data_IF_573102627565
#
_entry.id   IF_573102627565
#
_cell.length_a   1.000
_cell.length_b   1.000
_cell.length_c   1.000
_cell.angle_alpha   90.00
_cell.angle_beta   90.00
_cell.angle_gamma   90.00
#
_symmetry.space_group_name_H-M   'P 1'
#
loop_
_entity.id
_entity.type
_entity.pdbx_description
1 polymer ?
#
# COMPACT_ATOMS: atom_id res chain seq x y z
N UNK A 1 -30.47 22.53 -9.12
CA UNK A 1 -29.59 23.70 -8.52
C UNK A 1 -29.34 22.64 -7.38
N UNK A 2 -30.92 22.88 -6.62
CA UNK A 2 -31.27 22.65 -5.07
C UNK A 2 -30.55 21.27 -5.03
N UNK A 3 -31.01 20.31 -5.48
CA UNK A 3 -30.12 18.50 -5.49
C UNK A 3 -29.16 18.40 -5.45
N UNK A 4 -28.28 19.52 -6.54
CA UNK A 4 -26.76 19.56 -6.26
C UNK A 4 -25.70 19.92 -4.97
N UNK A 5 -26.82 20.98 -4.76
CA UNK A 5 -25.95 21.67 -3.49
C UNK A 5 -26.19 21.01 -2.60
N UNK A 6 -27.38 20.31 -1.90
CA UNK A 6 -27.45 19.65 -0.46
C UNK A 6 -26.67 18.38 -0.98
N UNK A 7 -26.70 17.81 -1.94
CA UNK A 7 -25.63 16.58 -2.38
C UNK A 7 -24.18 16.64 -1.48
N UNK A 8 -23.68 18.26 -2.29
CA UNK A 8 -22.32 18.82 -1.65
C UNK A 8 -22.32 18.80 -0.18
N UNK A 9 -23.63 19.21 0.05
CA UNK A 9 -23.25 19.82 1.70
C UNK A 9 -23.46 18.36 2.37
N UNK A 10 -24.11 17.17 1.96
CA UNK A 10 -24.45 16.22 2.41
C UNK A 10 -22.61 15.54 2.96
N UNK A 11 -22.02 15.93 1.62
CA UNK A 11 -20.86 15.22 1.43
C UNK A 11 -19.36 15.94 2.11
N UNK A 12 -19.88 17.18 2.25
CA UNK A 12 -18.46 17.65 3.64
C UNK A 12 -19.16 17.69 4.52
N UNK A 13 -20.52 17.61 4.87
CA UNK A 13 -20.72 17.15 6.53
C UNK A 13 -20.48 15.69 6.90
N UNK A 14 -20.43 14.60 6.02
CA UNK A 14 -19.96 13.26 6.22
C UNK A 14 -18.05 12.95 6.34
N UNK A 15 -17.65 14.18 5.15
CA UNK A 15 -15.87 14.04 5.27
C UNK A 15 -15.56 15.05 6.47
N UNK A 16 -16.27 15.94 7.21
CA UNK A 16 -16.22 16.72 8.00
C UNK A 16 -16.06 15.69 9.41
N UNK A 17 -16.81 14.93 9.53
CA UNK A 17 -17.20 13.80 10.72
C UNK A 17 -16.51 12.65 10.70
N UNK A 18 -15.82 12.27 9.37
CA UNK A 18 -14.88 10.81 9.15
C UNK A 18 -13.75 11.72 9.75
N UNK A 19 -13.08 13.02 9.61
CA UNK A 19 -11.98 13.32 9.93
C UNK A 19 -12.31 13.51 11.44
N UNK A 20 -13.33 13.76 11.90
CA UNK A 20 -13.17 13.57 13.85
C UNK A 20 -13.45 12.28 13.92
N UNK A 21 -14.09 11.76 13.77
CA UNK A 21 -13.78 10.22 14.31
C UNK A 21 -12.47 9.49 14.30
N UNK A 22 -11.88 10.39 13.28
CA UNK A 22 -10.64 9.66 12.92
C UNK A 22 -9.39 10.42 14.07
N UNK A 23 -9.74 11.36 14.23
CA UNK A 23 -8.93 12.10 15.54
C UNK A 23 -9.40 11.93 16.95
N UNK A 24 -10.55 11.77 17.14
CA UNK A 24 -11.23 11.41 18.20
C UNK A 24 -10.94 9.68 18.76
N UNK A 25 -11.29 8.83 18.05
CA UNK A 25 -11.04 7.60 18.08
C UNK A 25 -9.87 6.85 17.66
N UNK A 26 -8.73 7.83 17.36
CA UNK A 26 -6.96 6.96 16.58
C UNK A 26 -6.68 6.28 17.86
N UNK A 27 -6.74 5.91 19.00
CA UNK A 27 -6.44 5.32 20.62
C UNK A 27 -7.76 3.48 20.20
N UNK A 28 -8.47 3.85 19.32
CA UNK A 28 -9.62 2.57 19.15
C UNK A 28 -9.43 1.77 18.19
N UNK A 29 -8.57 2.42 17.11
CA UNK A 29 -8.31 1.79 15.79
C UNK A 29 -9.75 2.00 15.04
N UNK A 30 -9.78 2.74 14.66
CA UNK A 30 -10.40 3.38 13.61
C UNK A 30 -10.39 3.03 12.11
N UNK A 31 -11.50 2.09 11.68
CA UNK A 31 -11.30 1.56 10.08
C UNK A 31 -12.13 2.35 9.43
N UNK A 32 -13.45 2.97 9.98
CA UNK A 32 -14.30 3.58 8.75
C UNK A 32 -15.09 4.07 9.69
N UNK A 33 -16.46 4.67 8.70
CA UNK A 33 -17.67 4.69 9.09
C UNK A 33 -18.57 4.35 7.94
N UNK A 34 -19.80 4.57 7.91
CA UNK A 34 -21.22 4.03 7.16
C UNK A 34 -22.29 5.59 7.80
N UNK A 35 -22.71 6.38 6.88
CA UNK A 35 -23.85 6.79 7.32
C UNK A 35 -24.83 6.95 6.74
N UNK A 36 -26.20 6.40 7.22
CA UNK A 36 -27.43 6.28 6.46
C UNK A 36 -28.43 6.74 7.04
N UNK A 37 -29.39 7.71 6.50
CA UNK A 37 -30.48 9.00 7.22
C UNK A 37 -31.15 7.68 6.88
N UNK A 38 -31.62 7.74 8.92
CA UNK A 38 -33.45 7.66 9.35
C UNK A 38 -34.61 8.38 9.02
N UNK A 39 -35.76 8.13 9.08
CA UNK A 39 -36.57 9.17 9.42
C UNK A 39 -36.87 9.57 10.52
N UNK A 40 -35.89 8.74 11.70
CA UNK A 40 -35.83 9.16 12.96
C UNK A 40 -34.49 9.98 13.50
N UNK A 41 -33.42 9.74 12.47
CA UNK A 41 -31.97 10.27 12.88
C UNK A 41 -31.14 9.89 11.97
N UNK A 42 -29.91 10.16 12.14
CA UNK A 42 -28.75 9.80 11.32
C UNK A 42 -28.16 8.87 12.26
N UNK A 43 -27.97 7.57 11.47
CA UNK A 43 -27.34 6.52 11.84
C UNK A 43 -26.60 6.14 11.27
N UNK A 44 -25.26 6.28 12.49
CA UNK A 44 -23.83 6.06 12.00
C UNK A 44 -23.37 4.37 12.41
N UNK A 45 -22.67 4.01 11.61
CA UNK A 45 -22.03 2.71 11.64
C UNK A 45 -20.26 2.78 11.98
N UNK A 46 -20.10 2.78 12.73
CA UNK A 46 -18.63 2.78 13.44
C UNK A 46 -17.69 1.15 13.01
N UNK A 47 -16.59 1.27 12.06
CA UNK A 47 -15.83 0.33 12.40
C UNK A 47 -14.43 0.04 12.75
N UNK A 48 -14.19 -0.46 13.86
CA UNK A 48 -13.39 -0.92 15.18
C UNK A 48 -12.72 -1.83 15.43
N UNK A 49 -11.16 -1.68 15.33
CA UNK A 49 -10.20 -3.15 15.95
C UNK A 49 -10.78 -3.04 17.35
N UNK A 50 -11.19 -2.05 18.41
CA UNK A 50 -11.45 -2.08 19.54
C UNK A 50 -12.74 -1.53 20.17
N UNK A 51 -14.26 -2.25 19.88
CA UNK A 51 -15.06 -1.22 20.30
C UNK A 51 -15.59 -1.06 21.68
N UNK A 52 -14.66 -1.73 22.50
CA UNK A 52 -14.77 -1.38 24.30
C UNK A 52 -14.40 0.06 24.00
N UNK A 53 -13.25 0.55 23.50
CA UNK A 53 -12.57 1.89 23.93
C UNK A 53 -13.61 2.72 22.89
N UNK A 54 -14.11 2.60 21.52
CA UNK A 54 -15.17 3.67 21.12
C UNK A 54 -16.17 3.85 22.10
N UNK A 55 -16.33 2.67 23.22
CA UNK A 55 -17.68 2.60 24.27
C UNK A 55 -17.33 3.83 25.18
N UNK A 56 -16.12 2.94 26.14
CA UNK A 56 -15.64 4.10 27.43
C UNK A 56 -16.07 3.29 28.38
N UNK A 57 -15.61 3.64 29.20
CA UNK A 57 -16.12 2.83 30.75
C UNK A 57 -17.49 3.56 31.00
N UNK A 58 -18.83 2.81 30.98
CA UNK A 58 -19.93 3.20 31.60
C UNK A 58 -20.29 3.89 30.54
N UNK A 59 -20.40 3.68 29.02
CA UNK A 59 -20.78 4.21 28.09
C UNK A 59 -20.40 6.38 27.99
N UNK A 60 -18.96 6.19 28.40
CA UNK A 60 -19.56 7.89 28.75
C UNK A 60 -18.37 8.62 27.49
N UNK A 61 -17.68 7.55 26.86
CA UNK A 61 -16.77 7.92 25.53
C UNK A 61 -17.69 8.08 24.30
N UNK A 62 -18.76 7.32 24.06
CA UNK A 62 -20.08 7.21 23.11
C UNK A 62 -20.82 8.43 23.27
N UNK A 63 -21.05 8.70 24.74
CA UNK A 63 -21.83 9.39 25.25
C UNK A 63 -21.24 11.27 24.73
N UNK A 64 -20.30 11.46 25.22
CA UNK A 64 -19.26 12.37 25.13
C UNK A 64 -19.52 12.84 23.41
N UNK A 65 -19.14 11.67 22.50
CA UNK A 65 -18.92 11.47 21.27
C UNK A 65 -20.58 11.85 20.77
N UNK A 66 -21.46 11.20 20.82
CA UNK A 66 -22.60 11.35 20.49
C UNK A 66 -23.37 13.16 20.60
N UNK A 67 -22.73 13.41 22.11
CA UNK A 67 -23.32 15.17 22.01
C UNK A 67 -22.38 16.41 21.70
N UNK A 68 -21.25 15.26 20.93
CA UNK A 68 -20.04 16.49 20.49
C UNK A 68 -20.72 16.27 18.76
N UNK A 69 -21.12 15.05 18.46
CA UNK A 69 -22.08 15.55 16.95
C UNK A 69 -23.31 16.42 16.82
N UNK A 70 -24.25 16.31 17.98
CA UNK A 70 -25.05 17.10 18.34
C UNK A 70 -24.58 18.78 18.26
N UNK A 71 -23.35 19.07 18.76
CA UNK A 71 -23.55 20.42 18.83
C UNK A 71 -22.41 20.81 18.61
N UNK A 72 -21.72 20.20 17.05
CA UNK A 72 -20.87 20.45 16.44
C UNK A 72 -21.44 20.62 14.98
N UNK A 73 -22.01 19.43 14.45
CA UNK A 73 -22.48 18.98 13.45
C UNK A 73 -24.03 19.30 13.59
N UNK A 74 -24.60 19.70 14.36
CA UNK A 74 -25.91 20.02 14.01
C UNK A 74 -27.34 18.75 13.47
N UNK A 75 -26.51 17.63 13.96
CA UNK A 75 -27.09 16.28 13.59
C UNK A 75 -28.62 16.23 13.86
N UNK A 76 -29.51 15.84 13.80
CA UNK A 76 -30.56 15.48 14.63
C UNK A 76 -30.82 13.95 15.22
N UNK A 77 -30.73 13.91 16.55
CA UNK A 77 -30.67 12.51 17.11
C UNK A 77 -30.02 11.34 16.16
N UNK A 78 -28.38 11.58 16.18
CA UNK A 78 -27.33 10.55 16.26
C UNK A 78 -27.45 9.43 16.69
N UNK A 79 -27.42 8.42 16.35
CA UNK A 79 -27.39 7.37 16.31
C UNK A 79 -26.43 6.59 16.08
N UNK A 80 -25.20 6.24 17.13
CA UNK A 80 -24.17 5.25 16.88
C UNK A 80 -24.21 3.84 17.03
N UNK A 81 -23.78 3.36 15.82
CA UNK A 81 -23.79 1.74 16.59
C UNK A 81 -22.15 1.36 15.84
N UNK A 82 -21.78 0.40 16.96
CA UNK A 82 -20.29 0.01 17.13
C UNK A 82 -19.78 -1.24 16.03
N UNK A 83 -19.48 -1.48 15.21
CA UNK A 83 -19.03 -2.58 14.53
C UNK A 83 -17.58 -3.01 14.88
N UNK A 84 -17.40 -4.31 15.04
CA UNK A 84 -16.32 -4.89 15.40
C UNK A 84 -16.12 -5.31 13.96
N UNK A 85 -14.37 -4.98 13.71
CA UNK A 85 -13.62 -5.15 12.13
C UNK A 85 -13.21 -6.47 12.77
N UNK A 86 -13.85 -7.19 11.30
CA UNK A 86 -13.11 -8.89 11.38
C UNK A 86 -11.67 -9.50 10.97
N UNK A 87 -11.33 -8.55 10.66
CA UNK A 87 -9.40 -8.24 10.42
C UNK A 87 -9.03 -6.97 10.46
N UNK A 88 -8.96 -6.52 11.18
CA UNK A 88 -7.80 -5.38 11.63
C UNK A 88 -6.82 -5.48 10.73
N UNK A 89 -6.13 -6.36 10.60
CA UNK A 89 -4.68 -6.71 10.13
C UNK A 89 -5.02 -6.00 8.51
N UNK A 90 -5.91 -6.22 7.82
CA UNK A 90 -6.11 -6.17 6.43
C UNK A 90 -6.99 -4.80 5.77
N UNK A 91 -7.16 -4.10 7.06
CA UNK A 91 -7.37 -2.49 6.83
C UNK A 91 -6.78 -1.48 6.85
N UNK A 92 -5.85 -1.04 6.15
CA UNK A 92 -5.12 -0.08 5.66
C UNK A 92 -5.00 1.17 6.92
N UNK A 93 -6.13 1.61 6.99
CA UNK A 93 -6.16 3.32 7.91
C UNK A 93 -6.07 2.60 9.59
N UNK A 94 -6.50 1.54 9.67
CA UNK A 94 -6.21 1.20 11.49
C UNK A 94 -4.34 0.67 11.34
N UNK A 95 -4.04 -0.11 10.60
CA UNK A 95 -2.61 -0.59 10.12
C UNK A 95 -1.79 0.75 10.43
N UNK A 96 -2.05 1.73 9.40
CA UNK A 96 -1.33 3.08 9.39
C UNK A 96 -1.18 3.73 10.94
N UNK A 97 -2.66 3.84 11.49
CA UNK A 97 -2.48 4.28 13.03
C UNK A 97 -1.62 3.59 14.06
N UNK A 98 -1.73 2.26 13.54
CA UNK A 98 -1.41 1.54 14.81
C UNK A 98 0.16 1.60 14.57
N UNK A 99 0.56 1.84 13.57
CA UNK A 99 2.10 2.19 13.10
C UNK A 99 2.81 3.45 13.76
N UNK A 100 1.76 4.29 13.54
CA UNK A 100 1.98 5.34 13.94
C UNK A 100 2.17 5.70 15.50
N UNK A 101 1.22 4.73 16.13
CA UNK A 101 1.25 4.55 17.22
C UNK A 101 2.82 3.79 18.19
N UNK A 102 3.16 3.00 17.43
CA UNK A 102 4.47 2.24 17.59
C UNK A 102 5.64 3.00 17.65
N UNK A 103 5.47 4.14 16.31
CA UNK A 103 6.56 4.54 16.22
C UNK A 103 6.51 5.56 17.98
N UNK A 104 5.44 6.57 17.88
CA UNK A 104 5.16 7.35 19.21
C UNK A 104 5.61 6.80 20.43
N UNK A 105 5.27 5.39 20.61
CA UNK A 105 6.16 4.72 21.71
C UNK A 105 7.37 4.25 21.80
N UNK A 106 8.36 4.69 20.59
CA UNK A 106 9.57 4.68 20.80
C UNK A 106 10.49 3.27 19.60
N UNK A 107 9.39 2.28 19.12
CA UNK A 107 9.74 1.63 18.53
C UNK A 107 10.68 1.68 17.33
N UNK A 108 12.27 0.72 17.30
CA UNK A 108 12.70 0.91 16.23
C UNK A 108 12.19 1.44 14.33
N UNK A 109 11.77 1.78 13.69
CA UNK A 109 11.28 2.35 12.61
C UNK A 109 11.47 0.84 11.61
N UNK A 110 12.81 0.07 11.75
CA UNK A 110 12.69 -0.93 10.75
C UNK A 110 11.90 -2.16 11.62
N UNK A 111 12.25 -2.51 12.87
CA UNK A 111 11.60 -3.26 13.31
C UNK A 111 9.53 -3.29 13.24
N UNK A 112 9.44 -2.12 13.59
CA UNK A 112 8.02 -1.36 13.31
C UNK A 112 7.40 -2.10 12.29
N UNK A 113 8.52 -1.33 11.00
CA UNK A 113 8.25 -1.41 10.24
C UNK A 113 7.84 -3.20 9.15
N UNK A 114 9.10 -4.04 9.31
CA UNK A 114 8.77 -5.48 9.15
C UNK A 114 7.53 -6.19 10.31
N UNK A 115 7.47 -6.17 11.23
CA UNK A 115 6.78 -6.88 12.12
C UNK A 115 4.94 -6.55 11.35
N UNK A 116 4.78 -4.84 11.42
CA UNK A 116 3.58 -4.55 10.91
C UNK A 116 3.62 -5.40 9.22
N UNK A 117 4.25 -5.14 8.09
CA UNK A 117 4.49 -5.66 7.22
C UNK A 117 3.99 -8.08 7.06
N UNK A 118 4.57 -8.49 8.36
CA UNK A 118 4.69 -9.50 8.39
C UNK A 118 3.01 -9.71 8.88
N UNK A 119 2.72 -9.17 9.97
CA UNK A 119 1.57 -9.25 10.16
C UNK A 119 0.46 -9.51 9.14
N UNK A 120 0.40 -8.38 8.29
CA UNK A 120 -0.23 -7.95 7.26
C UNK A 120 -0.49 -9.14 6.41
N UNK A 121 0.89 -10.28 6.12
CA UNK A 121 0.46 -11.14 4.97
C UNK A 121 0.46 -12.46 5.48
N UNK A 122 0.58 -12.56 7.27
CA UNK A 122 -0.15 -13.64 8.18
C UNK A 122 -1.06 -13.34 7.90
N UNK A 123 -2.17 -11.67 7.73
CA UNK A 123 -3.22 -12.02 7.40
C UNK A 123 -4.09 -12.86 6.03
N UNK A 124 -3.13 -12.67 5.12
CA UNK A 124 -3.81 -13.41 4.17
C UNK A 124 -3.83 -12.10 3.13
N UNK A 125 -2.95 -10.91 3.02
CA UNK A 125 -2.83 -10.09 1.88
C UNK A 125 -2.02 -10.80 0.69
N UNK A 126 -2.72 -9.87 -0.49
CA UNK A 126 -2.06 -10.39 -1.23
C UNK A 126 -0.95 -9.92 -2.05
N UNK A 127 -0.56 -8.85 -1.06
CA UNK A 127 0.54 -7.60 -0.72
C UNK A 127 0.42 -5.85 -0.41
N UNK A 128 0.98 -5.76 0.61
CA UNK A 128 1.21 -4.77 1.23
C UNK A 128 2.51 -3.48 1.20
N UNK A 129 2.61 -2.50 0.85
CA UNK A 129 3.56 -1.48 0.97
C UNK A 129 3.31 -0.74 2.08
N UNK A 130 4.03 -0.40 2.47
CA UNK A 130 4.74 0.90 3.74
C UNK A 130 5.83 1.74 3.51
N UNK A 131 5.56 3.12 3.42
CA UNK A 131 6.06 3.60 2.84
C UNK A 131 5.97 4.99 4.70
N UNK A 132 7.42 4.80 4.62
CA UNK A 132 7.24 6.22 6.11
C UNK A 132 8.65 7.28 5.65
N UNK A 133 7.94 8.40 6.19
CA UNK A 133 8.38 9.38 5.21
C UNK A 133 8.64 10.57 6.39
N UNK A 134 9.99 11.02 6.27
CA UNK A 134 10.22 12.01 7.30
C UNK A 134 11.81 11.66 8.19
N UNK A 135 11.69 12.20 9.18
CA UNK A 135 13.02 12.36 9.81
C UNK A 135 12.94 11.07 10.78
N UNK A 136 13.69 9.97 10.53
CA UNK A 136 13.20 8.90 10.83
C UNK A 136 14.32 8.18 11.72
N UNK A 137 15.61 8.54 11.21
CA UNK A 137 16.60 8.50 12.03
C UNK A 137 17.59 9.80 12.64
N UNK A 138 17.20 10.88 12.17
CA UNK A 138 18.25 11.81 11.93
C UNK A 138 17.69 13.46 11.42
N UNK A 139 18.30 14.27 11.46
CA UNK A 139 17.81 15.93 11.34
C UNK A 139 17.38 15.90 9.70
N UNK A 140 17.74 15.25 9.03
CA UNK A 140 17.06 15.07 7.42
C UNK A 140 16.21 13.92 7.15
N UNK A 141 15.38 14.57 6.12
CA UNK A 141 14.57 13.80 6.00
C UNK A 141 15.01 12.70 5.34
N UNK A 142 13.85 11.39 5.74
CA UNK A 142 14.70 10.07 4.60
C UNK A 142 12.77 9.58 4.13
N UNK A 143 12.98 8.89 3.31
CA UNK A 143 12.03 8.00 3.10
C UNK A 143 12.77 6.69 2.32
N UNK A 144 11.57 5.44 3.56
CA UNK A 144 11.69 4.19 3.27
C UNK A 144 10.50 3.41 3.48
N UNK A 145 10.92 2.38 2.88
CA UNK A 145 9.83 1.36 2.13
C UNK A 145 10.22 0.40 2.35
N UNK A 146 9.26 -0.21 2.97
CA UNK A 146 8.91 -1.94 2.75
C UNK A 146 7.80 -2.63 2.17
N UNK A 147 8.34 -3.36 1.67
CA UNK A 147 7.13 -3.91 0.59
C UNK A 147 7.31 -5.49 0.72
N UNK A 148 6.31 -6.16 0.61
CA UNK A 148 6.06 -7.63 -0.02
C UNK A 148 4.77 -8.07 -0.54
N UNK A 149 4.50 -9.19 -1.08
CA UNK A 149 4.30 -9.61 -1.71
C UNK A 149 3.53 -8.58 -3.30
N UNK A 150 2.54 -8.62 -3.91
CA UNK A 150 1.96 -7.75 -5.17
C UNK A 150 1.26 -6.55 -4.74
N UNK A 151 1.95 -5.53 -5.30
CA UNK A 151 1.28 -4.11 -5.29
C UNK A 151 0.92 -3.29 -6.34
N UNK A 152 -0.43 -3.17 -6.76
CA UNK A 152 -0.73 -2.07 -7.91
C UNK A 152 -0.57 -0.90 -7.69
N UNK A 153 -0.08 0.05 -8.35
CA UNK A 153 0.35 1.42 -8.84
C UNK A 153 -0.27 1.91 -9.47
N UNK A 154 -0.90 1.60 -10.81
CA UNK A 154 -1.31 2.60 -12.02
C UNK A 154 -2.98 1.57 -12.39
N UNK A 155 -3.53 2.33 -12.92
CA UNK A 155 -5.13 2.11 -13.48
C UNK A 155 -6.27 2.30 -12.83
N UNK A 156 -7.11 1.59 -12.79
CA UNK A 156 -8.64 1.77 -11.88
C UNK A 156 -8.22 0.71 -10.67
N UNK A 157 -7.81 -0.19 -10.83
CA UNK A 157 -7.59 -1.43 -9.97
C UNK A 157 -6.76 -0.68 -8.67
N UNK A 158 -5.79 -0.06 -9.33
CA UNK A 158 -5.04 1.19 -7.94
C UNK A 158 -5.84 1.10 -7.27
N UNK A 159 -6.95 2.11 -7.13
CA UNK A 159 -7.86 2.90 -6.96
C UNK A 159 -8.94 2.35 -6.63
N UNK A 160 -9.33 1.04 -6.61
CA UNK A 160 -10.72 0.67 -6.28
C UNK A 160 -10.41 -0.80 -5.63
N UNK A 161 -9.05 -1.43 -6.01
CA UNK A 161 -8.79 -2.98 -5.18
C UNK A 161 -7.90 -2.54 -4.15
N UNK A 162 -6.67 -1.67 -4.06
CA UNK A 162 -5.96 -1.10 -3.47
C UNK A 162 -6.47 -0.25 -2.56
N UNK A 163 -6.84 -0.87 -0.92
CA UNK A 163 -7.22 0.17 0.31
C UNK A 163 -5.46 0.63 1.00
N UNK A 164 -6.01 1.97 0.99
CA UNK A 164 -4.89 3.09 1.32
C UNK A 164 -4.81 3.93 2.15
N UNK A 165 -4.35 3.67 3.61
CA UNK A 165 -4.29 4.53 4.76
C UNK A 165 -3.22 4.98 5.18
N UNK A 166 -3.09 6.32 5.47
CA UNK A 166 -2.28 7.28 5.73
C UNK A 166 -2.68 7.77 7.48
N UNK A 167 -1.38 7.55 8.29
CA UNK A 167 -0.76 8.15 9.89
C UNK A 167 0.02 8.99 10.01
N UNK A 168 0.39 9.95 11.07
CA UNK A 168 0.82 10.75 11.74
C UNK A 168 1.59 10.13 13.07
N UNK A 169 2.68 10.18 12.67
CA UNK A 169 3.42 9.79 14.12
C UNK A 169 4.15 11.34 14.73
N UNK A 170 4.10 12.10 15.66
CA UNK A 170 4.27 12.85 16.36
C UNK A 170 5.32 12.20 17.18
N UNK A 171 6.74 13.00 16.82
CA UNK A 171 7.82 12.45 17.50
C UNK A 171 8.74 13.77 18.18
N UNK A 172 9.74 13.58 18.94
CA UNK A 172 10.08 14.97 19.43
C UNK A 172 10.91 15.84 18.50
N UNK A 173 11.59 15.26 17.70
CA UNK A 173 12.29 15.61 16.35
C UNK A 173 11.56 16.27 15.40
N UNK A 174 9.86 15.57 15.13
CA UNK A 174 9.19 16.26 14.18
C UNK A 174 8.03 15.50 13.91
N UNK A 175 7.41 15.02 12.97
CA UNK A 175 6.57 14.74 12.53
C UNK A 175 6.99 13.22 10.89
N UNK A 176 6.29 12.20 11.53
CA UNK A 176 6.41 11.56 10.33
C UNK A 176 5.42 10.90 9.77
N UNK A 177 5.64 11.06 8.88
CA UNK A 177 3.78 10.15 7.31
C UNK A 177 4.28 8.53 7.40
N UNK A 178 3.27 7.63 7.61
CA UNK A 178 3.16 6.56 7.51
C UNK A 178 2.07 6.40 6.37
N UNK A 179 2.39 6.10 4.86
CA UNK A 179 1.43 6.24 3.86
C UNK A 179 1.31 3.87 4.30
N UNK A 180 0.31 3.68 4.32
CA UNK A 180 0.09 1.86 4.29
C UNK A 180 -0.87 1.57 2.52
N UNK A 181 -0.64 0.68 1.81
CA UNK A 181 -0.88 0.37 0.92
C UNK A 181 -1.55 -1.05 0.79
N UNK A 182 -2.25 -1.67 1.01
CA UNK A 182 -2.82 -3.43 1.32
C UNK A 182 -3.52 -3.75 0.01
N UNK A 183 -3.22 -5.01 -0.75
CA UNK A 183 -4.20 -5.74 -1.39
C UNK A 183 -5.15 -6.70 -0.62
N UNK A 184 -6.60 -6.76 -0.36
CA UNK A 184 -6.78 -7.95 0.33
C UNK A 184 -6.87 -8.92 -0.12
N UNK A 185 -7.21 -9.96 0.47
CA UNK A 185 -7.41 -11.51 -0.01
C UNK A 185 -8.08 -12.08 -1.33
N UNK A 186 -8.05 -11.95 -2.16
CA UNK A 186 -9.09 -12.59 -3.53
C UNK A 186 -9.64 -11.37 -4.09
N UNK A 187 -8.29 -10.89 -4.47
CA UNK A 187 -8.93 -9.66 -5.01
C UNK A 187 -8.69 -9.45 -6.88
N UNK A 188 -9.56 -9.87 -7.38
CA UNK A 188 -9.76 -10.43 -8.96
C UNK A 188 -9.16 -9.25 -9.63
N UNK A 189 -7.58 -9.30 -10.11
CA UNK A 189 -6.89 -8.48 -10.99
C UNK A 189 -7.42 -8.77 -12.36
N UNK A 190 -7.32 -7.55 -13.43
CA UNK A 190 -7.96 -7.83 -14.74
C UNK A 190 -6.81 -8.83 -15.58
N UNK A 191 -5.80 -9.05 -14.80
CA UNK A 191 -4.67 -9.66 -15.31
C UNK A 191 -4.70 -10.90 -14.87
N UNK A 192 -5.69 -11.25 -13.41
CA UNK A 192 -6.10 -12.87 -13.39
C UNK A 192 -7.14 -13.28 -14.01
N UNK A 193 -6.82 -14.42 -15.51
CA UNK A 193 -7.78 -14.86 -16.14
C UNK A 193 -7.35 -16.48 -15.24
N UNK A 194 -8.29 -17.15 -15.00
CA UNK A 194 -8.56 -18.39 -14.93
C UNK A 194 -8.79 -19.18 -16.29
N UNK A 195 -8.08 -19.76 -16.68
CA UNK A 195 -8.24 -20.68 -18.00
C UNK A 195 -8.87 -22.38 -17.26
N UNK A 196 -10.17 -22.54 -17.86
CA UNK A 196 -10.55 -23.45 -17.43
C UNK A 196 -10.96 -24.31 -18.51
N UNK A 197 -10.17 -25.55 -18.37
CA UNK A 197 -10.06 -26.30 -19.51
C UNK A 197 -10.66 -27.59 -19.36
N UNK A 198 -12.38 -27.67 -18.69
CA UNK A 198 -13.53 -28.88 -19.27
C UNK A 198 -14.41 -27.88 -19.22
N UNK A 199 -14.35 -26.00 -19.83
CA UNK A 199 -15.54 -26.17 -20.80
C UNK A 199 -15.45 -26.40 -22.59
N UNK A 200 -16.41 -27.69 -22.47
CA UNK A 200 -17.11 -27.67 -23.93
C UNK A 200 -17.60 -26.50 -24.44
N UNK A 201 -16.54 -25.76 -25.50
CA UNK A 201 -16.75 -24.59 -26.43
C UNK A 201 -17.98 -25.05 -27.25
N UNK A 202 -19.44 -25.20 -26.57
CA UNK A 202 -20.40 -24.81 -27.81
C UNK A 202 -19.81 -23.81 -28.82
N UNK A 203 -19.72 -24.10 -29.70
CA UNK A 203 -19.00 -23.96 -31.17
C UNK A 203 -20.52 -22.40 -31.30
N UNK A 204 -20.25 -21.39 -31.37
CA UNK A 204 -21.02 -19.82 -31.21
C UNK A 204 -21.32 -20.25 -32.70
N UNK A 205 -22.71 -21.32 -32.89
CA UNK A 205 -22.97 -21.16 -34.33
C UNK A 205 -23.37 -19.46 -34.45
N UNK A 206 -23.50 -18.90 -35.57
CA UNK A 206 -23.69 -17.88 -36.03
C UNK A 206 -25.21 -18.20 -35.97
N UNK A 207 -26.03 -17.42 -34.92
CA UNK A 207 -27.58 -17.60 -34.81
C UNK A 207 -27.50 -16.34 -36.25
N UNK A 208 -28.02 -17.00 -36.95
CA UNK A 208 -28.63 -16.49 -38.52
C UNK A 208 -29.59 -15.22 -38.25
N UNK A 209 -28.71 -13.87 -38.45
CA UNK A 209 -28.93 -12.96 -38.48
C UNK A 209 -30.42 -13.28 -39.71
N UNK A 210 -31.38 -12.32 -39.50
CA UNK A 210 -32.43 -12.96 -40.23
C UNK A 210 -32.25 -12.41 -41.53
N UNK A 211 -32.45 -13.21 -42.78
CA UNK A 211 -32.41 -12.83 -43.89
C UNK A 211 -33.75 -12.03 -44.49
N UNK A 212 -33.51 -11.03 -44.01
CA UNK A 212 -34.47 -10.04 -45.14
C UNK A 212 -33.82 -8.86 -44.75
N UNK A 213 -33.56 -7.79 -46.24
CA UNK A 213 -33.03 -6.50 -47.11
C UNK A 213 -31.83 -6.11 -46.63
N UNK A 214 -31.10 -6.72 -46.82
CA UNK A 214 -29.82 -6.12 -47.31
C UNK A 214 -28.76 -6.73 -48.49
N UNK A 215 -29.15 -7.16 -49.37
CA UNK A 215 -29.01 -7.88 -50.77
C UNK A 215 -28.81 -7.23 -51.58
N UNK A 216 -28.54 -6.10 -51.81
CA UNK A 216 -28.61 -4.76 -53.07
C UNK A 216 -27.38 -4.32 -53.45
N UNK A 217 -26.68 -4.30 -51.89
CA UNK A 217 -25.22 -3.30 -52.16
C UNK A 217 -24.18 -3.48 -51.80
N UNK A 218 -23.64 -4.54 -52.37
CA UNK A 218 -22.23 -4.99 -52.74
C UNK A 218 -21.88 -5.96 -53.76
N UNK A 219 -21.84 -4.70 -54.78
CA UNK A 219 -20.55 -5.24 -56.35
C UNK A 219 -19.60 -5.69 -55.98
N UNK A 220 -19.77 -6.64 -55.72
CA UNK A 220 -18.22 -7.35 -56.02
C UNK A 220 -16.81 -6.58 -56.71
N UNK A 221 -15.73 -6.00 -56.27
CA UNK A 221 -14.78 -5.36 -56.98
C UNK A 221 -14.42 -6.05 -57.96
N UNK A 222 -14.40 -5.61 -59.56
CA UNK A 222 -13.95 -6.49 -61.09
C UNK A 222 -12.48 -6.62 -60.79
N UNK A 223 -12.14 -7.77 -61.12
CA UNK A 223 -10.93 -7.53 -61.39
C UNK A 223 -9.82 -6.23 -61.97
N UNK A 224 -9.94 -5.55 -62.50
CA UNK A 224 -9.50 -4.51 -62.01
C UNK A 224 -8.65 -3.53 -61.17
N UNK A 225 -9.72 -3.82 -60.07
CA UNK A 225 -9.18 -3.02 -58.64
C UNK A 225 -8.33 -3.91 -58.43
N UNK A 226 -8.38 -4.93 -58.07
CA UNK A 226 -7.49 -5.95 -57.51
C UNK A 226 -6.09 -5.23 -58.09
N UNK A 227 -5.91 -5.21 -59.27
CA UNK A 227 -4.79 -5.01 -60.14
C UNK A 227 -3.49 -3.64 -59.63
N UNK A 228 -4.78 -2.66 -59.61
CA UNK A 228 -4.19 -1.26 -58.82
C UNK A 228 -3.53 -1.78 -57.22
N UNK A 229 -4.31 -2.23 -56.59
CA UNK A 229 -3.94 -2.58 -55.38
C UNK A 229 -2.35 -3.62 -55.30
N UNK A 230 -2.60 -4.31 -56.27
CA UNK A 230 -1.02 -5.35 -56.46
C UNK A 230 -0.04 -4.26 -56.81
N UNK A 231 -0.22 -3.58 -58.11
CA UNK A 231 0.79 -2.51 -58.25
C UNK A 231 1.57 -1.36 -57.38
N UNK A 232 0.40 -1.20 -56.42
CA UNK A 232 0.56 -0.03 -55.22
C UNK A 232 1.77 -0.87 -54.29
N UNK A 233 1.21 -2.05 -53.85
CA UNK A 233 2.08 -3.08 -52.87
C UNK A 233 3.38 -3.35 -53.28
N UNK A 234 3.73 -3.38 -55.04
CA UNK A 234 4.45 -3.70 -55.66
C UNK A 234 5.67 -2.51 -55.86
N UNK A 235 5.30 -1.32 -55.88
CA UNK A 235 6.40 -0.09 -55.78
C UNK A 235 6.59 0.28 -54.07
N UNK A 236 5.55 -0.26 -53.01
CA UNK A 236 6.24 -0.15 -51.73
C UNK A 236 7.57 -0.82 -51.57
N UNK A 237 7.14 -2.00 -51.93
CA UNK A 237 8.83 -3.16 -51.86
C UNK A 237 9.92 -2.80 -52.80
N UNK A 238 9.56 -2.39 -54.24
CA UNK A 238 10.38 -1.71 -54.66
C UNK A 238 11.60 -0.51 -53.92
N UNK A 239 10.37 0.78 -53.45
CA UNK A 239 11.07 1.90 -52.92
C UNK A 239 12.07 1.45 -51.46
N UNK A 240 11.45 -0.08 -50.91
CA UNK A 240 12.55 -0.28 -49.88
C UNK A 240 13.61 -0.97 -49.97
N UNK A 241 13.79 -0.78 -51.27
CA UNK A 241 15.27 -1.62 -51.86
C UNK A 241 15.88 -0.88 -52.24
N UNK A 242 15.88 0.76 -52.44
CA UNK A 242 16.82 1.39 -52.74
C UNK A 242 17.21 1.83 -52.07
N UNK A 243 17.53 1.39 -50.35
CA UNK A 243 18.28 2.60 -49.24
C UNK A 243 19.31 1.23 -48.30
N UNK A 244 19.75 0.60 -49.07
CA UNK A 244 21.02 -0.76 -48.34
C UNK A 244 22.27 -1.47 -49.95
N UNK A 245 22.82 -0.49 -49.45
CA UNK A 245 23.99 -0.43 -50.40
C UNK A 245 24.62 -1.50 -49.88
N UNK A 246 25.21 -2.78 -50.00
CA UNK A 246 26.11 -3.25 -50.08
C UNK A 246 27.12 -3.81 -48.73
N UNK A 247 26.60 -4.70 -47.64
CA UNK A 247 27.80 -5.84 -47.80
C UNK A 247 27.49 -6.83 -46.89
N UNK A 248 27.97 -8.03 -47.33
CA UNK A 248 28.50 -9.02 -46.37
C UNK A 248 26.74 -10.08 -45.60
N UNK A 249 26.76 -11.21 -46.22
CA UNK A 249 26.02 -12.29 -45.64
C UNK A 249 26.97 -13.67 -46.48
N UNK A 250 27.87 -13.78 -45.66
CA UNK A 250 28.66 -15.25 -45.80
C UNK A 250 28.91 -15.86 -43.83
N UNK A 251 28.50 -17.12 -44.02
CA UNK A 251 28.78 -17.92 -43.14
C UNK A 251 28.92 -17.63 -41.36
N UNK A 252 27.77 -17.85 -41.00
CA UNK A 252 28.30 -17.75 -39.32
C UNK A 252 28.23 -19.67 -38.98
N UNK A 253 29.81 -19.98 -38.46
CA UNK A 253 30.16 -20.34 -37.97
C UNK A 253 29.45 -21.59 -36.90
N UNK A 254 29.17 -22.52 -36.59
CA UNK A 254 28.59 -23.22 -34.86
C UNK A 254 29.52 -22.82 -33.81
N UNK A 255 30.82 -22.42 -34.34
CA UNK A 255 31.79 -22.08 -32.80
C UNK A 255 31.97 -20.90 -32.19
N UNK A 256 31.31 -19.94 -32.68
CA UNK A 256 31.17 -18.31 -31.63
C UNK A 256 30.16 -18.39 -30.39
N UNK A 257 29.64 -19.42 -30.46
CA UNK A 257 28.37 -19.58 -29.12
C UNK A 257 28.91 -20.26 -27.89
N UNK A 258 29.99 -21.11 -28.13
CA UNK A 258 31.05 -21.17 -26.65
C UNK A 258 31.86 -19.90 -26.29
N UNK A 259 32.36 -19.65 -27.20
CA UNK A 259 33.40 -18.43 -26.42
C UNK A 259 32.57 -17.34 -25.40
N UNK A 260 31.76 -16.97 -25.55
CA UNK A 260 30.78 -15.81 -25.01
C UNK A 260 30.59 -16.12 -23.94
N UNK A 261 30.35 -17.75 -23.62
CA UNK A 261 30.04 -17.79 -22.18
C UNK A 261 31.21 -18.42 -21.24
N UNK A 262 32.58 -18.44 -21.75
CA UNK A 262 34.00 -18.61 -20.69
C UNK A 262 34.55 -17.27 -20.64
N UNK A 263 34.36 -15.88 -21.48
CA UNK A 263 34.98 -15.09 -21.02
C UNK A 263 33.81 -14.03 -19.95
N UNK A 264 33.14 -14.17 -19.60
CA UNK A 264 32.05 -14.11 -18.54
C UNK A 264 32.35 -14.26 -16.87
N UNK A 265 32.90 -15.64 -16.88
CA UNK A 265 33.55 -16.01 -15.67
C UNK A 265 34.72 -15.54 -15.50
N UNK A 266 35.48 -14.87 -15.85
CA UNK A 266 36.93 -14.30 -15.28
C UNK A 266 36.93 -12.91 -14.86
N UNK A 267 35.93 -12.61 -14.25
CA UNK A 267 36.26 -11.38 -13.83
C UNK A 267 37.08 -11.38 -11.91
N UNK A 268 38.58 -11.63 -11.83
CA UNK A 268 38.93 -11.34 -10.61
C UNK A 268 38.10 -10.36 -9.44
N UNK A 269 36.90 -10.60 -8.26
CA UNK A 269 36.90 -10.52 -7.59
C UNK A 269 37.85 -10.36 -6.84
N UNK A 270 38.17 -9.69 -6.54
CA UNK A 270 39.59 -8.62 -4.98
C UNK A 270 38.92 -8.79 -4.31
N UNK A 271 39.18 -9.65 -2.96
CA UNK A 271 39.01 -9.92 -1.84
C UNK A 271 39.32 -8.56 -1.30
N UNK A 272 38.75 -7.70 -0.90
CA UNK A 272 38.92 -7.03 -0.23
C UNK A 272 38.15 -7.42 1.09
N UNK A 273 39.24 -7.66 1.81
CA UNK A 273 39.10 -7.93 3.69
C UNK A 273 37.99 -6.93 3.83
N UNK A 274 36.70 -7.83 4.14
CA UNK A 274 35.83 -6.88 4.94
C UNK A 274 35.51 -7.55 6.51
N UNK A 275 36.54 -7.14 7.58
CA UNK A 275 36.61 -7.35 8.45
C UNK A 275 35.37 -7.19 9.04
N UNK A 276 34.96 -9.10 9.26
CA UNK A 276 33.55 -9.73 9.89
C UNK A 276 33.58 -9.34 11.07
N UNK A 277 32.92 -8.65 12.06
CA UNK A 277 33.93 -9.04 13.61
C UNK A 277 33.77 -10.33 14.24
N UNK A 278 34.62 -10.76 14.85
CA UNK A 278 34.83 -12.18 15.22
C UNK A 278 33.79 -11.93 16.12
N UNK A 279 33.08 -13.19 16.88
CA UNK A 279 32.36 -13.14 18.23
C UNK A 279 33.13 -12.91 19.45
N UNK A 280 34.34 -12.92 19.34
CA UNK A 280 35.66 -12.81 20.58
C UNK A 280 35.27 -11.27 20.44
N UNK A 281 35.33 -10.13 19.83
CA UNK A 281 35.33 -8.74 19.49
C UNK A 281 33.90 -8.40 19.91
N UNK A 282 32.75 -8.92 19.63
CA UNK A 282 31.54 -8.82 20.42
C UNK A 282 31.50 -9.01 21.69
N UNK A 283 31.96 -10.04 22.32
CA UNK A 283 31.85 -10.39 23.29
C UNK A 283 32.90 -8.99 24.51
N UNK A 284 33.66 -8.57 24.08
CA UNK A 284 34.77 -7.72 24.29
C UNK A 284 33.68 -6.26 24.69
N UNK A 285 33.18 -6.00 23.24
CA UNK A 285 32.04 -4.85 23.24
C UNK A 285 30.92 -4.88 24.36
N UNK A 286 30.51 -6.10 24.93
CA UNK A 286 29.46 -6.17 25.63
C UNK A 286 29.91 -5.80 27.03
N UNK A 287 30.94 -6.55 27.67
CA UNK A 287 32.10 -6.35 28.53
C UNK A 287 32.04 -5.12 28.97
N UNK A 288 32.77 -4.07 27.72
CA UNK A 288 33.02 -3.01 27.98
C UNK A 288 31.58 -1.83 28.40
N UNK A 289 30.66 -2.39 27.96
CA UNK A 289 29.27 -1.97 27.95
C UNK A 289 28.82 -1.87 29.28
N UNK A 290 29.16 -3.32 29.96
CA UNK A 290 28.36 -3.58 31.18
C UNK A 290 29.18 -2.81 32.28
N UNK A 291 30.50 -2.81 32.18
CA UNK A 291 31.99 -1.79 33.30
C UNK A 291 31.16 -0.32 33.51
N UNK A 292 30.70 -0.01 31.97
CA UNK A 292 30.21 1.12 31.76
C UNK A 292 29.12 1.82 32.83
N UNK A 293 28.11 0.63 32.61
CA UNK A 293 26.39 0.92 32.89
C UNK A 293 27.07 0.65 35.06
N UNK A 294 27.48 -0.36 34.87
CA UNK A 294 28.15 -0.83 36.58
C UNK A 294 28.47 0.86 36.96
N UNK A 295 29.48 1.37 36.31
CA UNK A 295 30.25 2.60 36.44
C UNK A 295 29.20 4.14 37.20
N UNK A 296 28.58 3.98 36.01
CA UNK A 296 27.23 5.06 36.26
C UNK A 296 25.91 5.29 37.10
N UNK A 297 25.73 3.75 37.11
CA UNK A 297 25.23 3.09 38.70
C UNK A 297 25.53 3.60 40.05
N UNK A 298 27.30 3.30 39.87
CA UNK A 298 28.07 3.65 41.13
C UNK A 298 27.71 4.82 41.38
N UNK A 299 28.17 6.09 40.33
CA UNK A 299 28.38 7.48 40.26
C UNK A 299 26.96 7.91 41.07
N UNK A 300 25.65 7.08 40.56
CA UNK A 300 24.67 7.52 40.80
C UNK A 300 24.31 7.24 42.76
N UNK A 301 25.02 6.28 42.98
CA UNK A 301 24.60 5.61 44.40
C UNK A 301 25.22 6.90 45.27
N UNK A 302 26.38 6.76 44.56
CA UNK A 302 27.39 8.24 45.50
C UNK A 302 26.36 9.81 45.40
N UNK A 303 25.95 10.07 44.51
CA UNK A 303 24.90 11.18 44.57
C UNK A 303 23.53 11.00 45.65
N UNK A 304 23.50 9.82 45.54
CA UNK A 304 22.16 9.71 46.60
C UNK A 304 22.66 9.73 47.74
N UNK A 305 24.03 9.08 48.19
CA UNK A 305 24.23 8.79 49.25
C UNK A 305 24.60 10.80 49.90
N UNK A 306 25.40 11.28 49.22
CA UNK A 306 25.85 13.09 49.37
C UNK A 306 24.76 13.38 49.51
N UNK A 307 23.25 13.31 48.91
CA UNK A 307 22.01 14.06 48.78
C UNK A 307 21.55 13.56 50.30
N UNK A 308 21.49 12.24 50.69
CA UNK A 308 20.51 12.07 51.81
C UNK A 308 21.87 12.17 53.01
N UNK A 309 22.92 12.56 53.22
CA UNK A 309 24.37 13.49 53.82
C UNK A 309 23.09 14.84 54.50
N UNK A 310 23.38 15.23 53.37
CA UNK A 310 23.07 17.13 53.18
C UNK A 310 21.64 17.17 54.06
N UNK A 311 20.47 15.78 54.05
CA UNK A 311 18.96 16.25 54.67
C UNK A 311 19.25 16.20 56.08
N UNK A 312 20.48 15.50 56.95
CA UNK A 312 20.29 14.99 57.98
C UNK A 312 21.48 16.27 58.87
N UNK A 313 21.61 17.31 58.52
CA UNK A 313 22.89 18.16 59.32
C UNK A 313 21.76 19.45 59.42
#
# INVERSE_FOLDING_TARGET
>A
MADEHQFIQDGMQRSQIDEFFAEELGRAGYGGMEMAPTPMGMQIVLKAEKPGMVIGKGGKNIRKVTTQLEERFNLEDPQIDVQEVDEPDLNARIVADRLANALERGWYFRKAGHTTLERIMDAGALGAEIVLSGKVTGARSRVEKFNDGYIKHNGEPAEEVVDHGQGVAVMKLGTIGVDVKIIPPGAELPDDFGVHADMDVNEVAPEAVEANEAADLIEEPDDEELAEIQEDVQEAEDDLSADADDDAVDAVDEDVVEEVIEDELDEEVVDEDVDVPTDDDIEEDFEDLDEAVEAEAEELMDEMDDEAEDTEE
#
